data_IF_737184137008
#
_entry.id   IF_737184137008
#
_cell.length_a   1.000
_cell.length_b   1.000
_cell.length_c   1.000
_cell.angle_alpha   90.00
_cell.angle_beta   90.00
_cell.angle_gamma   90.00
#
_symmetry.space_group_name_H-M   'P 1'
#
loop_
_entity.id
_entity.type
_entity.pdbx_description
1 polymer ?
#
# COMPACT_ATOMS: atom_id res chain seq x y z
N UNK A 1 -94.13 51.80 -31.27
CA UNK A 1 -94.07 50.53 -32.38
C UNK A 1 -93.25 49.73 -31.35
N UNK A 2 -93.90 49.01 -31.51
CA UNK A 2 -93.73 47.19 -31.07
C UNK A 2 -92.02 47.11 -30.06
N UNK A 3 -92.58 45.76 -28.76
CA UNK A 3 -93.01 44.79 -28.49
C UNK A 3 -92.92 43.27 -28.99
N UNK A 4 -92.73 43.23 -27.56
CA UNK A 4 -92.30 41.65 -27.33
C UNK A 4 -91.27 40.52 -27.15
N UNK A 5 -90.85 40.29 -25.77
CA UNK A 5 -91.13 39.48 -24.93
C UNK A 5 -90.79 38.28 -25.22
N UNK A 6 -89.73 37.45 -24.79
CA UNK A 6 -89.75 35.72 -24.51
C UNK A 6 -90.71 34.83 -24.88
N UNK A 7 -90.36 33.93 -25.25
CA UNK A 7 -90.30 32.76 -24.09
C UNK A 7 -88.93 31.67 -24.42
N UNK A 8 -89.21 31.22 -23.48
CA UNK A 8 -88.31 29.41 -22.88
C UNK A 8 -89.13 28.62 -23.91
N UNK A 9 -88.71 27.15 -23.60
CA UNK A 9 -88.89 25.97 -24.46
C UNK A 9 -87.89 24.50 -23.56
N UNK A 10 -88.82 24.07 -22.55
CA UNK A 10 -88.56 23.09 -21.96
C UNK A 10 -89.11 21.69 -22.46
N UNK A 11 -88.79 20.90 -22.81
CA UNK A 11 -89.49 19.03 -23.12
C UNK A 11 -88.29 18.50 -22.92
N UNK A 12 -87.60 17.76 -22.33
CA UNK A 12 -88.66 16.09 -21.56
C UNK A 12 -89.13 15.60 -22.69
N UNK A 13 -88.26 14.27 -23.09
CA UNK A 13 -88.52 13.09 -22.13
C UNK A 13 -87.78 11.87 -23.83
N UNK A 14 -87.42 10.79 -23.44
CA UNK A 14 -87.52 9.78 -22.38
C UNK A 14 -86.08 8.30 -22.71
N UNK A 15 -85.91 7.62 -21.82
CA UNK A 15 -85.59 6.05 -21.89
C UNK A 15 -85.23 5.24 -22.98
N UNK A 16 -84.05 4.08 -22.03
CA UNK A 16 -83.15 3.12 -22.67
C UNK A 16 -82.96 2.65 -24.03
N UNK A 17 -82.29 2.00 -24.84
CA UNK A 17 -81.64 1.00 -23.83
C UNK A 17 -80.15 0.59 -24.08
N UNK A 18 -79.74 -0.15 -22.96
CA UNK A 18 -78.53 -0.61 -22.82
C UNK A 18 -77.54 -1.03 -24.27
N UNK A 19 -76.25 -0.79 -23.49
CA UNK A 19 -75.30 -1.60 -24.07
C UNK A 19 -73.88 -1.13 -23.52
N UNK A 20 -73.64 -2.40 -22.68
CA UNK A 20 -72.59 -2.54 -22.40
C UNK A 20 -71.32 -2.24 -22.70
N UNK A 21 -70.04 -1.80 -22.43
CA UNK A 21 -68.95 -1.61 -22.12
C UNK A 21 -68.17 -1.42 -20.72
N UNK A 22 -68.39 -2.21 -19.66
CA UNK A 22 -67.24 -2.16 -18.66
C UNK A 22 -66.09 -1.96 -18.89
N UNK A 23 -65.15 -1.06 -19.19
CA UNK A 23 -63.86 -1.14 -19.11
C UNK A 23 -63.02 -0.36 -17.83
N UNK A 24 -63.76 -0.55 -16.55
CA UNK A 24 -63.11 0.66 -15.75
C UNK A 24 -62.01 0.05 -15.43
N UNK A 25 -60.77 0.47 -15.88
CA UNK A 25 -59.62 0.86 -15.25
C UNK A 25 -59.29 1.38 -14.14
N UNK A 26 -59.56 0.82 -12.77
CA UNK A 26 -59.08 1.61 -11.70
C UNK A 26 -58.10 2.19 -12.07
N UNK A 27 -57.37 3.16 -11.25
CA UNK A 27 -56.93 3.72 -11.51
C UNK A 27 -55.74 3.15 -10.06
N UNK A 28 -54.67 1.95 -10.33
CA UNK A 28 -53.68 1.71 -9.19
C UNK A 28 -53.90 2.87 -8.77
N UNK A 29 -54.18 2.47 -7.19
CA UNK A 29 -53.60 3.20 -5.90
C UNK A 29 -52.37 2.72 -6.11
N UNK A 30 -51.49 3.35 -6.29
CA UNK A 30 -49.74 3.28 -5.56
C UNK A 30 -49.97 3.53 -4.40
N UNK A 31 -50.67 2.35 -3.68
CA UNK A 31 -49.49 2.51 -2.32
C UNK A 31 -48.33 2.01 -1.80
N UNK A 32 -47.13 2.78 -2.58
CA UNK A 32 -45.89 2.91 -2.01
C UNK A 32 -45.55 2.90 -0.48
N UNK A 33 -46.40 1.84 0.20
CA UNK A 33 -45.74 1.57 1.89
C UNK A 33 -44.46 1.90 1.65
N UNK A 34 -43.84 2.76 1.58
CA UNK A 34 -42.10 2.94 1.54
C UNK A 34 -41.62 2.20 2.76
N UNK A 35 -41.80 1.22 2.87
CA UNK A 35 -40.62 0.85 4.16
C UNK A 35 -39.31 0.66 3.83
N UNK A 36 -39.15 2.29 4.42
CA UNK A 36 -38.08 3.08 4.14
C UNK A 36 -36.65 2.84 5.16
N UNK A 37 -37.31 1.64 6.08
CA UNK A 37 -36.04 1.16 7.41
C UNK A 37 -36.07 2.68 8.40
N UNK A 38 -35.56 4.35 8.16
CA UNK A 38 -35.82 4.76 8.78
C UNK A 38 -36.38 4.72 10.23
N UNK A 39 -35.45 4.44 11.32
CA UNK A 39 -36.35 5.42 12.66
C UNK A 39 -36.27 6.87 12.63
N UNK A 40 -36.88 7.31 14.20
CA UNK A 40 -37.13 8.52 13.61
C UNK A 40 -36.01 9.33 14.32
N UNK A 41 -35.21 8.76 15.55
CA UNK A 41 -33.37 9.91 15.49
C UNK A 41 -32.96 9.49 14.63
N UNK A 42 -32.94 8.21 14.02
CA UNK A 42 -31.72 8.02 13.00
C UNK A 42 -32.13 9.12 11.99
N UNK A 43 -33.38 9.25 11.44
CA UNK A 43 -33.61 10.22 10.63
C UNK A 43 -33.05 11.72 10.89
N UNK A 44 -33.12 12.06 12.13
CA UNK A 44 -32.92 13.27 12.58
C UNK A 44 -31.74 13.46 12.89
N UNK A 45 -31.21 12.13 13.25
CA UNK A 45 -29.02 12.93 13.27
C UNK A 45 -28.61 12.45 12.35
N UNK A 46 -29.53 12.17 10.82
CA UNK A 46 -29.06 12.21 9.32
C UNK A 46 -29.17 13.83 8.83
N UNK A 47 -30.09 13.99 9.34
CA UNK A 47 -30.86 15.33 9.00
C UNK A 47 -29.93 16.42 9.28
N UNK A 48 -29.66 16.59 10.48
CA UNK A 48 -28.79 17.21 11.25
C UNK A 48 -27.22 17.24 10.68
N UNK A 49 -26.68 16.24 10.37
CA UNK A 49 -25.30 15.63 9.69
C UNK A 49 -25.18 16.82 8.55
N UNK A 50 -26.66 16.87 7.36
CA UNK A 50 -26.54 16.98 6.02
C UNK A 50 -26.50 18.78 6.71
N UNK A 51 -27.11 19.18 7.79
CA UNK A 51 -27.64 20.32 7.91
C UNK A 51 -26.51 21.62 7.77
N UNK A 52 -25.12 20.63 9.05
CA UNK A 52 -24.07 21.19 9.38
C UNK A 52 -23.34 21.47 8.53
N UNK A 53 -22.78 23.14 8.57
CA UNK A 53 -21.66 23.08 7.89
C UNK A 53 -21.23 24.73 8.99
N UNK A 54 -19.71 25.37 8.37
CA UNK A 54 -18.99 26.30 9.17
C UNK A 54 -19.84 27.24 9.59
N UNK A 55 -20.77 27.88 9.02
CA UNK A 55 -21.78 28.88 8.84
C UNK A 55 -23.03 28.28 9.55
N UNK A 56 -23.16 27.16 9.84
CA UNK A 56 -24.53 26.70 10.52
C UNK A 56 -24.36 26.13 12.02
N UNK A 57 -24.94 26.56 12.85
CA UNK A 57 -25.12 25.75 14.00
C UNK A 57 -26.55 24.93 14.08
N UNK A 58 -26.05 23.74 14.36
CA UNK A 58 -27.11 22.78 14.20
C UNK A 58 -27.39 22.05 15.48
N UNK A 59 -28.85 21.79 16.09
CA UNK A 59 -28.95 20.74 17.45
C UNK A 59 -30.04 20.19 17.20
N UNK A 60 -29.99 18.87 17.55
CA UNK A 60 -30.86 17.65 17.43
C UNK A 60 -31.63 17.95 19.40
N UNK A 61 -32.81 17.44 19.25
CA UNK A 61 -33.54 16.98 20.39
C UNK A 61 -33.38 18.19 21.40
N UNK A 62 -33.43 19.58 20.92
CA UNK A 62 -33.55 21.12 21.87
C UNK A 62 -34.44 21.68 22.35
N UNK A 63 -34.61 21.52 23.38
CA UNK A 63 -35.72 22.32 24.08
C UNK A 63 -35.47 24.26 23.65
N UNK A 64 -36.70 24.93 23.35
CA UNK A 64 -35.93 26.49 22.70
C UNK A 64 -36.82 26.92 23.91
N UNK A 65 -36.51 27.32 25.42
CA UNK A 65 -36.93 27.77 26.62
C UNK A 65 -37.07 27.24 28.21
N UNK A 66 -37.71 27.56 28.72
CA UNK A 66 -37.93 26.20 29.72
C UNK A 66 -38.79 25.26 29.98
N UNK A 67 -38.75 24.27 30.81
CA UNK A 67 -39.67 23.15 30.91
C UNK A 67 -40.31 23.07 30.90
N UNK A 68 -41.22 22.73 29.48
CA UNK A 68 -42.16 22.63 28.70
C UNK A 68 -42.33 23.44 27.25
N UNK A 69 -41.43 24.35 27.05
CA UNK A 69 -41.14 24.78 26.00
C UNK A 69 -40.98 23.59 24.85
N UNK A 70 -41.11 24.19 23.65
CA UNK A 70 -41.29 23.42 22.47
C UNK A 70 -40.00 22.58 22.11
N UNK A 71 -40.07 21.29 21.18
CA UNK A 71 -38.55 21.03 21.13
C UNK A 71 -38.88 20.20 19.89
N UNK A 72 -38.12 20.74 18.42
CA UNK A 72 -37.83 20.30 17.72
C UNK A 72 -36.77 19.24 17.83
N UNK A 73 -37.10 18.54 16.89
CA UNK A 73 -36.53 17.15 16.21
C UNK A 73 -35.00 17.71 15.93
N UNK A 74 -34.56 18.68 14.84
CA UNK A 74 -33.55 19.48 14.48
C UNK A 74 -33.66 20.75 14.55
N UNK A 75 -33.00 21.85 15.41
CA UNK A 75 -32.67 23.30 15.05
C UNK A 75 -31.62 23.84 14.14
N UNK A 76 -32.02 25.00 13.82
CA UNK A 76 -30.74 25.33 12.93
C UNK A 76 -30.77 26.91 13.55
N UNK A 77 -29.51 27.32 13.55
CA UNK A 77 -29.20 28.90 13.71
C UNK A 77 -28.20 29.28 12.54
N UNK A 78 -28.18 30.48 11.74
CA UNK A 78 -26.79 30.72 11.08
C UNK A 78 -26.09 31.72 11.76
N UNK A 79 -24.71 31.47 11.66
CA UNK A 79 -23.64 32.19 12.51
C UNK A 79 -24.03 33.22 11.65
N UNK A 80 -24.66 34.19 11.98
CA UNK A 80 -25.04 35.48 11.45
C UNK A 80 -25.59 36.43 12.84
N UNK A 81 -24.77 37.50 13.52
CA UNK A 81 -25.73 38.84 13.91
C UNK A 81 -26.70 38.91 13.12
N UNK A 82 -26.50 39.63 11.71
CA UNK A 82 -27.95 40.65 11.50
C UNK A 82 -28.89 39.77 10.92
N UNK A 83 -28.81 38.14 10.37
CA UNK A 83 -29.64 37.36 10.50
C UNK A 83 -29.32 35.73 10.73
N UNK A 84 -29.49 35.89 11.28
CA UNK A 84 -29.19 33.87 12.26
C UNK A 84 -30.49 33.04 11.88
N UNK A 85 -31.64 33.55 11.16
CA UNK A 85 -32.64 32.68 10.54
C UNK A 85 -32.79 31.94 11.18
N UNK A 86 -32.95 31.41 12.57
CA UNK A 86 -33.83 30.76 13.33
C UNK A 86 -34.71 29.45 12.35
N UNK A 87 -34.72 28.11 12.23
CA UNK A 87 -35.10 27.47 11.35
C UNK A 87 -35.44 26.44 12.14
N UNK A 88 -37.09 25.39 12.44
CA UNK A 88 -37.13 24.17 13.13
C UNK A 88 -36.98 22.93 12.17
N UNK A 89 -36.45 21.80 12.36
CA UNK A 89 -37.47 20.68 11.38
C UNK A 89 -37.64 19.83 12.44
N UNK A 90 -38.86 19.10 11.69
CA UNK A 90 -39.72 17.88 12.53
C UNK A 90 -39.89 16.77 11.51
N UNK A 91 -39.21 15.73 11.94
CA UNK A 91 -38.87 14.62 11.08
C UNK A 91 -40.04 13.81 11.39
N UNK A 92 -40.72 12.93 10.11
CA UNK A 92 -41.92 12.17 10.17
C UNK A 92 -41.68 10.97 9.44
N UNK A 93 -41.77 9.82 9.87
CA UNK A 93 -41.43 8.68 9.02
C UNK A 93 -42.53 7.82 9.11
N UNK A 94 -43.91 8.34 9.27
CA UNK A 94 -45.19 7.71 9.23
C UNK A 94 -46.04 8.98 8.89
N UNK A 95 -46.75 8.25 7.92
CA UNK A 95 -47.95 9.16 7.27
C UNK A 95 -49.17 9.71 8.12
N UNK A 96 -49.26 8.50 9.12
CA UNK A 96 -50.15 8.57 10.67
C UNK A 96 -49.29 10.04 11.42
N UNK A 97 -48.12 9.73 11.86
CA UNK A 97 -47.14 11.04 12.46
C UNK A 97 -47.20 12.26 11.98
N UNK A 98 -47.25 12.19 10.30
CA UNK A 98 -47.45 13.25 9.77
C UNK A 98 -48.71 13.99 9.91
N UNK A 99 -49.54 13.38 9.35
CA UNK A 99 -51.08 13.85 9.40
C UNK A 99 -51.94 14.45 10.56
N UNK A 100 -50.96 13.95 11.84
CA UNK A 100 -51.75 13.99 13.26
C UNK A 100 -50.90 14.90 13.80
N UNK A 101 -49.82 15.29 13.45
CA UNK A 101 -48.80 16.83 13.40
C UNK A 101 -49.25 17.92 12.57
N UNK A 102 -49.79 17.81 11.46
CA UNK A 102 -50.15 19.02 10.45
C UNK A 102 -51.36 19.11 10.49
N UNK A 103 -52.79 18.33 10.92
CA UNK A 103 -53.75 18.63 11.71
C UNK A 103 -54.25 18.91 12.78
N UNK A 104 -53.15 18.90 13.87
CA UNK A 104 -53.26 19.31 15.39
C UNK A 104 -52.36 20.30 15.24
N UNK A 105 -51.87 21.23 14.43
CA UNK A 105 -51.37 22.71 14.44
C UNK A 105 -50.13 22.84 15.19
N UNK A 106 -49.77 21.50 15.77
CA UNK A 106 -48.65 21.83 16.99
C UNK A 106 -47.76 22.63 16.53
N UNK A 107 -47.22 22.13 15.79
CA UNK A 107 -46.13 22.85 14.86
C UNK A 107 -45.91 24.48 14.47
N UNK A 108 -47.06 25.05 15.00
CA UNK A 108 -47.34 26.28 14.86
C UNK A 108 -46.53 27.03 15.97
N UNK A 109 -46.66 26.28 17.23
CA UNK A 109 -45.35 26.64 18.39
C UNK A 109 -44.23 26.69 17.95
N UNK A 110 -43.84 26.60 16.87
CA UNK A 110 -42.38 26.48 16.89
C UNK A 110 -42.26 28.43 16.37
N UNK A 111 -42.92 28.59 15.52
CA UNK A 111 -42.90 29.81 14.92
C UNK A 111 -42.56 31.08 16.11
N UNK A 112 -43.29 30.92 17.47
CA UNK A 112 -42.47 32.16 18.33
C UNK A 112 -40.97 31.66 18.57
N UNK A 113 -40.10 30.98 17.78
CA UNK A 113 -38.69 30.68 18.38
C UNK A 113 -37.95 30.63 16.90
N UNK A 114 -39.30 30.50 15.47
CA UNK A 114 -38.22 29.80 14.57
C UNK A 114 -38.84 30.85 13.19
N UNK A 115 -38.06 31.26 12.47
CA UNK A 115 -38.63 31.73 11.16
C UNK A 115 -39.41 31.21 10.19
N UNK A 116 -38.78 29.61 10.74
CA UNK A 116 -39.23 28.68 9.66
C UNK A 116 -39.79 27.70 10.33
N UNK A 117 -40.73 26.58 9.35
CA UNK A 117 -40.93 25.29 9.84
C UNK A 117 -40.65 24.26 8.61
N UNK A 118 -40.07 23.67 8.72
CA UNK A 118 -39.73 22.63 7.78
C UNK A 118 -39.92 21.03 8.43
N UNK A 119 -40.89 20.33 7.17
CA UNK A 119 -41.03 18.55 7.79
C UNK A 119 -40.21 17.96 6.89
N UNK A 120 -39.19 17.32 7.44
CA UNK A 120 -38.16 16.18 7.44
C UNK A 120 -38.58 14.78 7.01
N UNK A 121 -38.81 14.12 6.21
CA UNK A 121 -39.33 12.96 5.32
C UNK A 121 -38.77 12.04 4.56
N UNK A 122 -38.74 10.45 4.84
CA UNK A 122 -38.22 9.86 3.98
C UNK A 122 -38.63 10.05 2.36
N UNK A 123 -38.07 9.56 1.09
CA UNK A 123 -38.58 9.63 0.00
C UNK A 123 -40.30 8.74 0.22
N UNK A 124 -40.81 8.80 -0.78
CA UNK A 124 -42.23 8.35 -0.64
C UNK A 124 -43.39 8.37 0.40
N UNK A 125 -42.55 9.10 1.33
CA UNK A 125 -43.88 9.26 2.76
C UNK A 125 -44.93 10.66 1.99
N UNK A 126 -44.72 11.34 1.87
CA UNK A 126 -46.04 12.50 1.55
C UNK A 126 -45.33 12.87 0.23
N UNK A 127 -46.58 14.30 -0.10
CA UNK A 127 -46.34 15.13 -1.41
C UNK A 127 -46.48 16.35 -0.93
N UNK A 128 -45.97 17.62 -1.87
CA UNK A 128 -46.14 18.72 -1.41
C UNK A 128 -47.75 18.94 -0.55
N UNK A 129 -48.66 18.87 -1.53
CA UNK A 129 -49.84 19.19 -0.40
C UNK A 129 -50.36 18.24 0.96
N UNK A 130 -49.53 17.42 1.25
CA UNK A 130 -49.86 16.78 2.10
C UNK A 130 -49.15 18.15 3.82
N UNK A 131 -48.14 19.14 2.97
CA UNK A 131 -47.78 20.39 4.15
C UNK A 131 -48.52 21.36 4.22
N UNK A 132 -48.17 22.00 5.28
CA UNK A 132 -49.26 22.92 5.74
C UNK A 132 -48.75 24.14 4.91
N UNK A 133 -49.59 25.08 4.38
CA UNK A 133 -48.70 26.19 3.45
C UNK A 133 -47.93 26.90 4.88
N UNK A 134 -47.08 27.62 4.28
CA UNK A 134 -46.21 27.97 4.79
C UNK A 134 -44.66 27.35 5.57
N UNK A 135 -45.17 26.18 5.78
CA UNK A 135 -44.21 25.18 6.05
C UNK A 135 -43.17 24.60 4.72
N UNK A 136 -41.94 23.81 4.97
CA UNK A 136 -41.11 23.27 4.10
C UNK A 136 -41.50 22.13 4.04
N UNK A 137 -40.66 21.37 3.14
CA UNK A 137 -40.76 19.96 2.90
C UNK A 137 -39.16 20.16 2.36
N UNK A 138 -38.41 18.75 2.91
CA UNK A 138 -36.93 18.31 2.76
C UNK A 138 -37.23 16.76 2.62
N UNK A 139 -36.95 16.03 1.68
CA UNK A 139 -37.18 14.83 1.72
C UNK A 139 -35.48 14.13 1.34
N UNK A 140 -35.59 13.10 2.15
CA UNK A 140 -34.18 12.18 2.55
C UNK A 140 -34.20 11.18 1.37
N UNK A 141 -33.85 11.59 0.01
CA UNK A 141 -33.17 10.62 -0.83
C UNK A 141 -32.64 9.41 -0.84
N UNK A 142 -32.30 8.55 -1.33
CA UNK A 142 -31.31 7.54 -0.96
C UNK A 142 -29.75 8.04 -0.66
N UNK A 143 -28.80 8.95 -1.19
CA UNK A 143 -27.74 9.68 -0.55
C UNK A 143 -28.18 11.37 -0.47
N UNK A 144 -28.84 11.90 -0.39
CA UNK A 144 -28.98 13.68 -0.50
C UNK A 144 -30.56 13.63 -0.11
N UNK A 145 -30.17 14.74 0.61
CA UNK A 145 -31.66 15.72 1.18
C UNK A 145 -31.75 16.07 -0.21
N UNK A 146 -33.59 16.83 -0.26
CA UNK A 146 -33.48 17.76 -1.39
C UNK A 146 -34.87 18.71 -0.94
N UNK A 147 -34.68 19.50 -1.00
CA UNK A 147 -35.61 20.76 -0.37
C UNK A 147 -36.78 20.85 -2.06
N UNK A 148 -37.81 19.70 -1.63
CA UNK A 148 -38.76 19.86 -2.64
C UNK A 148 -39.65 20.67 -2.54
N UNK A 149 -39.88 21.52 -1.04
CA UNK A 149 -40.58 22.94 -0.91
C UNK A 149 -40.21 23.89 0.25
N UNK A 150 -39.92 25.31 -0.10
CA UNK A 150 -39.18 26.43 0.88
C UNK A 150 -40.59 26.14 1.57
N UNK A 151 -39.95 27.00 3.11
CA UNK A 151 -40.73 27.51 3.52
C UNK A 151 -40.90 28.78 3.70
N UNK A 152 -42.16 29.47 3.84
CA UNK A 152 -42.42 30.71 3.70
C UNK A 152 -41.92 31.27 4.91
N UNK A 153 -40.74 32.13 5.23
CA UNK A 153 -39.97 32.81 6.34
C UNK A 153 -41.12 33.91 6.91
N UNK A 154 -41.45 33.99 8.57
CA UNK A 154 -41.59 34.74 9.11
C UNK A 154 -40.44 35.64 9.63
N UNK A 155 -40.70 36.79 9.82
CA UNK A 155 -39.45 37.81 10.28
C UNK A 155 -39.72 37.32 12.45
N UNK A 156 -38.81 36.74 12.69
CA UNK A 156 -38.66 36.23 14.65
C UNK A 156 -37.74 37.03 15.16
N UNK A 157 -38.06 37.58 16.29
CA UNK A 157 -36.56 37.98 17.41
C UNK A 157 -36.78 36.59 18.06
N UNK A 158 -35.72 36.09 18.13
CA UNK A 158 -35.41 35.02 18.97
C UNK A 158 -35.50 35.32 20.85
N UNK A 159 -36.61 34.98 21.81
CA UNK A 159 -37.04 35.42 23.01
C UNK A 159 -35.51 34.74 23.60
N UNK A 160 -35.23 36.02 24.50
CA UNK A 160 -33.82 35.73 25.66
C UNK A 160 -33.76 34.70 26.33
N UNK A 161 -34.92 33.91 26.67
CA UNK A 161 -34.77 32.84 27.10
C UNK A 161 -34.39 31.53 26.20
N UNK A 162 -34.82 31.44 24.78
CA UNK A 162 -33.78 30.73 24.27
C UNK A 162 -32.98 30.84 23.77
N UNK A 163 -32.40 32.33 23.48
CA UNK A 163 -30.55 32.52 23.28
C UNK A 163 -30.00 31.66 24.54
N UNK A 164 -30.48 32.43 26.01
CA UNK A 164 -29.74 31.56 27.09
C UNK A 164 -29.46 30.41 26.99
N UNK A 165 -30.72 29.78 26.87
CA UNK A 165 -31.10 27.95 26.78
C UNK A 165 -30.11 27.31 25.50
N UNK A 166 -29.91 27.61 24.46
CA UNK A 166 -28.84 27.66 23.75
C UNK A 166 -27.42 28.02 23.76
N UNK A 167 -27.19 29.07 24.60
CA UNK A 167 -25.88 29.05 24.93
C UNK A 167 -25.58 28.10 26.10
N UNK A 168 -26.16 27.93 26.76
CA UNK A 168 -25.80 27.13 28.22
C UNK A 168 -25.67 25.64 28.08
N UNK A 169 -26.84 25.41 27.18
CA UNK A 169 -27.38 23.95 26.66
C UNK A 169 -26.98 23.52 25.56
N UNK A 170 -27.26 24.53 24.40
CA UNK A 170 -26.55 24.68 22.95
C UNK A 170 -24.89 24.61 22.83
N UNK A 171 -24.56 25.61 23.45
CA UNK A 171 -22.47 25.33 23.17
C UNK A 171 -22.01 24.09 23.67
N UNK A 172 -22.96 23.30 24.87
CA UNK A 172 -22.23 22.02 24.80
C UNK A 172 -22.52 20.81 23.98
N UNK A 173 -24.07 21.29 23.42
CA UNK A 173 -24.40 19.78 22.51
C UNK A 173 -23.38 19.96 21.12
N UNK A 174 -23.24 21.47 20.68
CA UNK A 174 -22.64 21.84 19.70
C UNK A 174 -20.95 21.41 19.55
N UNK A 175 -20.37 21.11 20.73
CA UNK A 175 -18.92 21.86 21.34
C UNK A 175 -18.84 19.96 21.39
N UNK A 176 -19.49 19.10 21.34
CA UNK A 176 -19.22 17.80 20.86
C UNK A 176 -18.56 17.78 19.44
N UNK A 177 -17.19 18.55 19.26
CA UNK A 177 -16.58 18.37 18.65
C UNK A 177 -15.69 17.09 18.12
N UNK A 178 -17.12 16.03 17.82
CA UNK A 178 -16.66 15.26 17.15
C UNK A 178 -15.97 15.58 15.58
N UNK A 179 -14.54 15.17 15.47
CA UNK A 179 -13.96 15.24 14.19
C UNK A 179 -14.96 14.86 13.05
N UNK A 180 -14.96 15.85 11.98
CA UNK A 180 -16.12 15.12 10.86
C UNK A 180 -15.64 14.03 10.52
N UNK A 181 -16.95 12.98 11.20
CA UNK A 181 -16.65 11.50 10.65
C UNK A 181 -16.95 11.81 9.20
N UNK A 182 -16.19 11.08 8.55
CA UNK A 182 -16.53 11.03 7.11
C UNK A 182 -17.36 10.15 7.34
N UNK A 183 -18.75 10.58 6.01
CA UNK A 183 -19.89 9.72 6.13
C UNK A 183 -19.54 8.55 5.76
N UNK A 184 -20.02 7.83 6.78
CA UNK A 184 -19.98 6.00 6.80
C UNK A 184 -20.73 5.77 5.39
N UNK A 185 -20.36 5.89 4.36
CA UNK A 185 -20.16 5.15 3.45
C UNK A 185 -20.25 3.37 3.96
N UNK A 186 -21.24 2.81 3.45
CA UNK A 186 -21.07 0.93 3.71
C UNK A 186 -20.11 0.69 2.94
N UNK A 187 -18.75 0.78 3.06
CA UNK A 187 -17.38 0.62 2.28
C UNK A 187 -17.93 -1.06 2.04
N UNK A 188 -18.44 -1.35 2.87
CA UNK A 188 -17.97 -3.44 2.68
C UNK A 188 -18.08 -3.88 1.40
N UNK A 189 -19.73 -3.12 0.59
CA UNK A 189 -19.80 -3.57 -0.99
C UNK A 189 -18.65 -2.85 -1.92
N UNK A 190 -18.68 -1.81 -2.06
CA UNK A 190 -17.09 -1.25 -2.39
C UNK A 190 -16.01 -1.54 -2.57
N UNK A 191 -15.50 -1.99 -1.24
CA UNK A 191 -14.19 -3.03 -0.56
C UNK A 191 -13.90 -4.09 -1.42
N UNK A 192 -15.54 -4.69 -1.24
CA UNK A 192 -15.27 -6.05 -1.97
C UNK A 192 -14.43 -6.73 -3.52
N UNK A 193 -15.32 -5.67 -4.14
CA UNK A 193 -14.20 -5.07 -5.67
C UNK A 193 -12.48 -5.20 -5.48
N UNK A 194 -12.56 -4.27 -4.40
CA UNK A 194 -11.03 -3.51 -4.36
C UNK A 194 -9.73 -4.43 -3.80
N UNK A 195 -10.79 -5.85 -2.78
CA UNK A 195 -10.30 -6.59 -1.89
C UNK A 195 -10.18 -7.73 -2.63
N UNK A 196 -11.00 -7.67 -3.74
CA UNK A 196 -11.10 -8.92 -4.82
C UNK A 196 -10.10 -8.51 -5.91
N UNK A 197 -9.77 -7.34 -6.04
CA UNK A 197 -8.84 -6.92 -7.37
C UNK A 197 -7.27 -6.19 -6.52
N UNK A 198 -7.28 -5.88 -5.73
CA UNK A 198 -5.86 -5.77 -4.93
C UNK A 198 -5.53 -6.95 -3.94
N UNK A 199 -6.50 -8.01 -3.00
CA UNK A 199 -6.00 -8.33 -2.19
C UNK A 199 -4.94 -9.72 -3.03
N UNK A 200 -5.68 -10.27 -3.82
CA UNK A 200 -4.33 -11.11 -4.46
C UNK A 200 -3.05 -10.28 -5.16
N UNK A 201 -3.17 -9.43 -5.06
CA UNK A 201 -1.32 -8.95 -5.36
C UNK A 201 -0.73 -8.69 -4.56
N UNK A 202 -1.41 -7.94 -3.36
CA UNK A 202 -1.11 -8.22 -2.09
C UNK A 202 -0.58 -9.77 -1.14
N UNK A 203 -1.27 -10.21 -1.38
CA UNK A 203 -1.23 -11.88 -1.11
C UNK A 203 0.12 -12.33 -1.70
N UNK A 204 0.04 -12.00 -2.94
CA UNK A 204 1.71 -12.31 -3.45
C UNK A 204 2.61 -11.78 -3.52
N UNK A 205 2.62 -10.51 -3.56
CA UNK A 205 3.69 -9.18 -2.78
C UNK A 205 4.07 -9.82 -1.23
N UNK A 206 3.31 -10.39 -0.31
CA UNK A 206 3.28 -10.62 0.91
C UNK A 206 4.02 -11.88 0.55
N UNK A 207 4.00 -12.93 0.13
CA UNK A 207 4.17 -14.19 -0.26
C UNK A 207 5.81 -14.15 -0.77
N UNK A 208 5.79 -12.68 -2.15
CA UNK A 208 7.24 -13.30 -2.69
C UNK A 208 8.52 -12.28 -1.79
N UNK A 209 7.76 -11.59 -1.06
CA UNK A 209 8.66 -10.65 -0.09
C UNK A 209 9.07 -12.18 0.89
N UNK A 210 8.17 -12.77 1.49
CA UNK A 210 8.64 -14.22 2.70
C UNK A 210 9.40 -15.06 1.62
N UNK A 211 9.34 -15.69 0.46
CA UNK A 211 10.15 -15.84 -0.20
C UNK A 211 11.52 -15.17 -0.35
N UNK A 212 11.54 -14.30 -0.41
CA UNK A 212 12.82 -13.87 -0.50
C UNK A 212 13.66 -13.52 0.51
N UNK A 213 13.30 -13.30 1.60
CA UNK A 213 13.79 -13.17 2.73
C UNK A 213 14.38 -14.81 3.15
N UNK A 214 13.67 -15.77 3.03
CA UNK A 214 14.15 -17.08 3.36
C UNK A 214 15.29 -17.33 2.34
N UNK A 215 15.01 -17.27 1.23
CA UNK A 215 16.30 -17.08 0.66
C UNK A 215 17.41 -16.44 0.92
N UNK A 216 17.40 -15.15 1.13
CA UNK A 216 18.47 -14.18 1.68
C UNK A 216 19.33 -15.02 3.03
N UNK A 217 18.26 -15.51 3.56
CA UNK A 217 18.67 -16.05 5.10
C UNK A 217 19.29 -17.85 4.51
N UNK A 218 18.94 -18.67 3.36
CA UNK A 218 19.51 -19.59 2.86
C UNK A 218 20.93 -19.05 2.46
N UNK A 219 20.95 -18.36 1.71
CA UNK A 219 22.26 -17.75 1.15
C UNK A 219 23.13 -17.57 2.02
N UNK A 220 23.17 -16.73 2.86
CA UNK A 220 23.76 -16.29 3.73
C UNK A 220 24.45 -17.20 4.22
N UNK A 221 23.53 -18.56 4.98
CA UNK A 221 23.95 -19.77 5.31
C UNK A 221 24.65 -20.57 4.75
N UNK A 222 24.63 -20.72 3.23
CA UNK A 222 25.63 -21.44 2.38
C UNK A 222 26.78 -20.88 1.75
N UNK A 223 26.90 -19.20 1.93
CA UNK A 223 27.92 -18.56 2.08
C UNK A 223 29.24 -18.93 2.75
N UNK A 224 28.33 -18.46 4.34
CA UNK A 224 29.01 -18.70 5.47
C UNK A 224 29.65 -20.19 5.42
N UNK A 225 28.87 -21.38 5.39
CA UNK A 225 29.31 -22.82 5.54
C UNK A 225 30.24 -23.03 3.86
N UNK A 226 29.81 -22.07 3.48
CA UNK A 226 31.48 -22.30 2.28
C UNK A 226 32.49 -21.62 2.27
N UNK A 227 32.30 -20.56 2.41
CA UNK A 227 33.41 -19.83 3.19
C UNK A 227 34.48 -20.50 4.31
N UNK A 228 33.51 -21.16 5.40
CA UNK A 228 34.63 -22.04 6.54
C UNK A 228 34.66 -23.13 5.93
N UNK A 229 34.57 -23.60 4.83
CA UNK A 229 35.12 -25.10 3.96
C UNK A 229 36.67 -24.53 3.26
N UNK A 230 36.86 -23.29 2.48
CA UNK A 230 37.54 -22.58 2.02
C UNK A 230 38.85 -22.17 2.91
N UNK A 231 38.29 -21.90 4.27
CA UNK A 231 39.56 -21.48 5.43
C UNK A 231 39.72 -22.39 5.79
N UNK A 232 38.97 -23.71 6.15
CA UNK A 232 39.88 -25.30 6.59
C UNK A 232 40.62 -25.49 5.60
N UNK A 233 40.15 -25.40 4.06
CA UNK A 233 41.21 -26.10 3.11
C UNK A 233 42.60 -24.90 2.83
N UNK A 234 42.30 -23.64 3.37
CA UNK A 234 43.48 -23.06 2.82
C UNK A 234 44.49 -23.21 4.31
N UNK A 235 43.91 -23.42 5.25
CA UNK A 235 44.52 -23.74 6.39
C UNK A 235 45.09 -25.23 6.46
N UNK A 236 44.95 -26.24 6.38
CA UNK A 236 45.58 -27.28 5.88
C UNK A 236 46.45 -27.48 4.58
N UNK A 237 46.25 -26.59 3.41
CA UNK A 237 46.88 -26.38 2.32
C UNK A 237 48.28 -25.66 3.04
N UNK A 238 47.91 -24.46 3.62
CA UNK A 238 49.16 -23.93 4.05
C UNK A 238 50.03 -24.68 5.08
N UNK A 239 49.52 -25.60 6.42
CA UNK A 239 50.35 -26.73 7.01
C UNK A 239 51.11 -27.54 5.81
N UNK A 240 50.45 -28.46 5.20
CA UNK A 240 51.42 -29.10 3.87
C UNK A 240 52.16 -28.36 3.48
N UNK A 241 52.41 -27.00 2.79
CA UNK A 241 53.05 -26.39 2.35
C UNK A 241 54.35 -26.14 3.16
N UNK A 242 54.17 -25.56 4.60
CA UNK A 242 55.09 -25.45 5.95
C UNK A 242 55.82 -26.93 5.89
N UNK A 243 54.85 -27.86 5.95
CA UNK A 243 56.23 -29.34 6.38
C UNK A 243 56.46 -29.96 5.23
N UNK A 244 56.55 -29.52 4.03
CA UNK A 244 57.36 -29.71 2.90
C UNK A 244 58.06 -28.89 2.88
N UNK A 245 58.40 -27.75 2.82
CA UNK A 245 59.14 -26.67 2.82
C UNK A 245 60.35 -27.16 4.32
N UNK A 246 59.79 -27.17 5.40
CA UNK A 246 61.07 -28.02 6.33
C UNK A 246 61.36 -29.26 5.88
N UNK A 247 60.66 -30.17 4.82
CA UNK A 247 61.75 -31.52 4.65
C UNK A 247 62.68 -31.04 3.62
N UNK A 248 62.30 -30.40 2.56
CA UNK A 248 63.14 -29.55 1.56
C UNK A 248 64.47 -28.82 2.53
N UNK A 249 64.15 -28.08 3.25
CA UNK A 249 65.20 -27.52 3.82
C UNK A 249 65.90 -28.48 4.62
N UNK A 250 65.49 -29.47 5.40
CA UNK A 250 66.56 -30.41 5.99
C UNK A 250 66.92 -30.96 5.21
N UNK A 251 66.63 -31.42 3.89
CA UNK A 251 66.88 -32.36 3.03
C UNK A 251 68.51 -31.62 2.28
N UNK A 252 68.15 -30.56 1.94
CA UNK A 252 69.26 -29.83 1.71
C UNK A 252 70.21 -29.40 2.25
N UNK A 253 70.04 -29.58 3.71
CA UNK A 253 70.97 -29.12 4.92
C UNK A 253 72.06 -30.31 4.97
N UNK A 254 71.87 -31.55 4.81
CA UNK A 254 71.90 -33.34 4.98
C UNK A 254 73.16 -32.91 3.16
N UNK A 255 72.57 -32.53 2.27
CA UNK A 255 73.24 -32.34 1.08
C UNK A 255 74.14 -31.19 1.13
N UNK A 256 73.95 -30.43 1.64
CA UNK A 256 75.27 -29.32 1.86
C UNK A 256 76.38 -29.95 2.91
N UNK A 257 75.96 -30.80 3.99
CA UNK A 257 76.49 -30.90 4.59
C UNK A 257 77.95 -32.83 4.30
N UNK A 258 76.98 -32.82 3.66
CA UNK A 258 78.01 -33.89 2.44
C UNK A 258 78.69 -33.35 1.07
N UNK A 259 77.99 -32.43 1.05
CA UNK A 259 79.52 -31.71 -0.32
C UNK A 259 80.49 -30.75 0.20
N UNK A 260 80.13 -30.15 1.61
CA UNK A 260 81.44 -29.36 2.50
C UNK A 260 82.08 -30.91 3.07
N UNK A 261 81.68 -31.93 3.27
CA UNK A 261 82.96 -33.26 3.26
C UNK A 261 83.33 -33.17 2.48
N UNK A 262 82.82 -33.75 1.04
CA UNK A 262 83.04 -34.15 -0.19
C UNK A 262 84.39 -32.99 -0.38
N UNK A 263 84.14 -31.48 -0.44
CA UNK A 263 84.68 -30.40 -0.23
C UNK A 263 85.92 -30.03 0.38
N UNK A 264 86.32 -31.28 1.29
CA UNK A 264 86.95 -30.68 2.73
C UNK A 264 86.91 -29.89 3.32
N UNK A 265 85.82 -28.87 3.69
CA UNK A 265 85.25 -27.98 4.27
C UNK A 265 84.46 -27.99 5.73
N UNK A 266 85.20 -27.35 7.02
CA UNK A 266 84.46 -27.40 8.15
C UNK A 266 83.39 -26.43 8.17
N UNK A 267 82.13 -27.14 8.67
CA UNK A 267 81.41 -25.85 9.48
C UNK A 267 81.24 -24.94 9.81
N UNK A 268 81.10 -23.60 9.80
CA UNK A 268 80.51 -22.52 8.75
C UNK A 268 81.42 -22.29 7.78
N UNK A 269 81.27 -23.17 6.11
CA UNK A 269 82.07 -22.49 5.64
C UNK A 269 81.19 -21.52 4.34
N UNK A 270 82.15 -20.20 4.33
CA UNK A 270 81.02 -19.06 3.30
C UNK A 270 81.34 -19.46 2.24
N UNK A 271 79.82 -19.35 1.43
CA UNK A 271 79.37 -19.17 -0.37
C UNK A 271 81.03 -18.97 -0.39
N UNK A 272 81.72 -18.01 -0.41
CA UNK A 272 82.76 -17.70 -1.39
C UNK A 272 84.07 -18.32 -1.11
N UNK A 273 84.28 -18.81 0.39
CA UNK A 273 85.27 -20.50 0.74
C UNK A 273 84.53 -21.88 -0.34
N UNK A 274 83.50 -22.01 -0.27
CA UNK A 274 83.10 -23.24 -1.17
C UNK A 274 83.09 -22.88 -2.61
N UNK A 275 82.68 -21.70 -3.40
CA UNK A 275 83.36 -21.40 -4.75
C UNK A 275 84.73 -21.26 -5.05
N UNK A 276 85.47 -20.98 -4.08
CA UNK A 276 87.15 -21.10 -4.43
C UNK A 276 87.75 -22.31 -4.17
N UNK A 277 87.04 -23.24 -3.26
CA UNK A 277 87.32 -24.47 -3.60
C UNK A 277 87.05 -25.34 -4.67
N UNK A 278 85.67 -24.84 -5.47
CA UNK A 278 85.70 -25.88 -6.62
C UNK A 278 86.03 -25.10 -7.62
N UNK A 279 86.41 -23.70 -7.81
CA UNK A 279 87.33 -23.57 -8.69
C UNK A 279 89.02 -23.95 -8.42
N UNK A 280 89.33 -24.10 -7.39
CA UNK A 280 90.54 -24.73 -7.45
C UNK A 280 90.11 -26.39 -7.51
N UNK A 281 89.63 -27.03 -7.44
CA UNK A 281 89.66 -28.51 -7.87
C UNK A 281 89.47 -28.75 -9.46
N UNK A 282 88.37 -27.82 -10.07
CA UNK A 282 88.54 -27.57 -11.44
C UNK A 282 89.47 -27.34 -11.97
N UNK A 283 90.36 -26.49 -11.32
CA UNK A 283 91.97 -25.81 -11.61
C UNK A 283 92.75 -27.09 -11.52
N UNK A 284 92.56 -28.07 -10.63
CA UNK A 284 93.34 -29.22 -10.52
C UNK A 284 92.88 -30.67 -11.26
N UNK A 285 91.27 -30.48 -12.09
CA UNK A 285 91.15 -31.53 -13.05
C UNK A 285 92.02 -31.26 -14.29
N UNK A 286 91.82 -29.68 -14.59
CA UNK A 286 92.23 -28.91 -15.90
C UNK A 286 93.89 -28.91 -16.23
N UNK A 287 94.30 -29.39 -14.99
CA UNK A 287 95.96 -28.87 -15.05
C UNK A 287 96.49 -31.12 -14.72
N UNK A 288 95.78 -31.63 -14.55
CA UNK A 288 95.97 -33.18 -14.17
C UNK A 288 96.96 -33.47 -15.51
N UNK A 289 97.97 -33.10 -15.04
CA UNK A 289 99.20 -33.94 -16.48
C UNK A 289 99.02 -34.97 -16.61
N UNK A 290 98.12 -35.75 -15.88
CA UNK A 290 98.16 -37.82 -16.73
C UNK A 290 96.74 -37.38 -17.62
N UNK A 291 96.02 -36.51 -17.71
CA UNK A 291 95.36 -36.84 -18.61
C UNK A 291 95.71 -36.14 -19.79
N UNK A 292 96.41 -34.96 -19.74
CA UNK A 292 97.24 -34.53 -20.85
C UNK A 292 98.07 -35.17 -21.39
N UNK A 293 99.19 -36.20 -20.47
CA UNK A 293 99.80 -37.12 -21.12
C UNK A 293 99.14 -38.42 -21.71
N UNK A 294 98.41 -39.11 -20.92
CA UNK A 294 97.21 -40.01 -22.25
C UNK A 294 96.96 -39.50 -23.35
N UNK A 295 96.45 -38.44 -23.42
CA UNK A 295 95.63 -37.64 -24.67
C UNK A 295 97.10 -37.31 -26.18
N UNK A 296 98.25 -37.30 -24.98
CA UNK A 296 99.33 -37.24 -25.82
C UNK A 296 99.65 -38.15 -26.48
N UNK A 297 99.87 -39.43 -25.42
CA UNK A 297 100.30 -40.71 -25.80
C UNK A 297 99.05 -41.10 -26.99
N UNK A 298 98.37 -41.29 -26.74
CA UNK A 298 97.27 -41.86 -27.58
C UNK A 298 97.61 -41.64 -29.00
N UNK A 299 97.39 -39.73 -29.22
CA UNK A 299 97.64 -38.92 -30.27
C UNK A 299 99.18 -39.55 -31.03
N UNK A 300 100.13 -39.59 -29.85
CA UNK A 300 101.24 -40.30 -30.93
C UNK A 300 101.15 -41.66 -31.46
N UNK A 301 100.29 -42.86 -30.63
CA UNK A 301 100.11 -43.77 -31.14
C UNK A 301 99.50 -44.15 -32.11
N UNK A 302 98.41 -43.45 -32.68
CA UNK A 302 97.58 -42.95 -33.65
C UNK A 302 98.18 -42.38 -34.72
N UNK A 303 98.70 -41.63 -34.38
CA UNK A 303 100.10 -41.47 -35.56
C UNK A 303 100.81 -42.49 -36.39
N UNK A 304 101.40 -43.18 -35.17
CA UNK A 304 102.26 -44.21 -35.83
C UNK A 304 101.68 -45.40 -36.16
N UNK A 305 100.66 -45.57 -36.01
CA UNK A 305 99.77 -46.76 -36.65
C UNK A 305 99.22 -45.90 -37.85
N UNK A 306 98.72 -45.30 -38.44
CA UNK A 306 98.62 -43.93 -39.89
C UNK A 306 100.03 -44.26 -40.65
N UNK A 307 101.04 -43.88 -40.26
CA UNK A 307 102.19 -44.49 -40.88
C UNK A 307 102.67 -45.69 -41.08
N UNK A 308 101.80 -46.44 -40.51
CA UNK A 308 102.90 -47.74 -40.79
C UNK A 308 101.53 -48.21 -41.71
N UNK A 309 100.21 -48.10 -41.37
CA UNK A 309 98.69 -48.42 -42.46
C UNK A 309 99.95 -47.85 -43.95
N UNK A 310 99.91 -46.49 -43.81
CA UNK A 310 100.44 -45.59 -45.07
C UNK A 310 102.10 -46.40 -45.86
N UNK A 311 102.80 -47.27 -44.80
CA UNK A 311 103.86 -48.13 -45.51
C UNK A 311 103.79 -49.36 -45.94
N UNK A 312 102.74 -50.09 -45.30
CA UNK A 312 102.14 -51.21 -45.47
C UNK A 312 101.03 -50.98 -47.17
N UNK A 313 100.66 -49.94 -47.01
CA UNK A 313 99.76 -49.43 -48.54
C UNK A 313 100.99 -49.08 -49.99
N UNK A 314 101.89 -48.85 -49.01
CA UNK A 314 102.94 -48.22 -49.93
C UNK A 314 103.82 -49.29 -50.90
N UNK A 315 104.15 -50.25 -49.48
CA UNK A 315 104.75 -51.88 -49.86
C UNK A 315 104.16 -52.56 -50.29
N UNK A 316 102.67 -53.04 -50.70
CA UNK A 316 101.75 -53.21 -51.35
C UNK A 316 101.70 -53.06 -52.90
N UNK A 317 101.87 -51.45 -52.73
CA UNK A 317 101.85 -51.10 -54.37
C UNK A 317 103.46 -51.07 -55.02
N UNK A 318 104.12 -51.03 -54.42
CA UNK A 318 105.58 -51.85 -55.25
C UNK A 318 105.28 -53.07 -55.04
N UNK A 319 104.78 -54.05 -54.34
CA UNK A 319 104.38 -55.61 -55.38
C UNK A 319 103.72 -55.60 -56.28
N UNK A 320 102.77 -55.17 -56.64
CA UNK A 320 101.86 -54.82 -57.40
C UNK A 320 102.24 -54.08 -58.81
N UNK A 321 103.61 -53.61 -58.50
CA UNK A 321 103.98 -52.71 -60.19
C UNK A 321 104.97 -53.43 -60.96
#
# INVERSE_FOLDING_TARGET
>A
MDGGKSPDCRRSTSLVDRGLFQGGERPLEVGSMSDHGWKHDELAADLAQYLRNDKRMVWTDMQLGPSGSPRPDVYTLERSYSKPLPTAYECKISRSDLRSDTTSGKWQKYLQFAGAVIFAVPEGLCTPADIPTGCGLIVRKDKVWRNIRKATRQPVTLPMDACMKLLIDGVHRSVERTIPKPREIKLWVEHEAVRKKFGAAVAKAARDLTAAQTEATNYEAQRRAMWQRIDLEAEARKKSHIELAKREAAEYEIAKRDLLAWLGLEEPASVYGIRRRIAELQAECRADVRVEKVENALTRALHSAQQAAKTLEALTQEKAA
#
